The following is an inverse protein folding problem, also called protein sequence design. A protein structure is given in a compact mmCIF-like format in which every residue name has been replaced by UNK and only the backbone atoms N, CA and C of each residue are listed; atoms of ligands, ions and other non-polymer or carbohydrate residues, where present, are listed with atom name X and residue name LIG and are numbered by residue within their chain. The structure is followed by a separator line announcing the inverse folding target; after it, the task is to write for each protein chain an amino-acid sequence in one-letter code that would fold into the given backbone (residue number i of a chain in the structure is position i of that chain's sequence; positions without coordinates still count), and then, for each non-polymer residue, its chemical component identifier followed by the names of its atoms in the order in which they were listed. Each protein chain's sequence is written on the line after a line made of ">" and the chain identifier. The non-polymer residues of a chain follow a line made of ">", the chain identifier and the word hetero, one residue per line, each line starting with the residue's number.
data_IF_274555861783
#
_entry.id   IF_274555861783
#
_cell.length_a   1.000
_cell.length_b   1.000
_cell.length_c   1.000
_cell.angle_alpha   90.00
_cell.angle_beta   90.00
_cell.angle_gamma   90.00
#
_symmetry.space_group_name_H-M   'P 1'
#
loop_
_entity.id
_entity.type
_entity.pdbx_description
1 polymer ?
#
# COMPACT_ATOMS: atom_id res chain seq x y z
N UNK A 1 6.67 -26.91 -10.48
CA UNK A 1 7.32 -26.61 -9.62
C UNK A 1 8.64 -25.91 -10.20
N UNK A 2 8.56 -24.41 -10.20
CA UNK A 2 9.57 -23.52 -10.53
C UNK A 2 9.47 -22.42 -9.31
N UNK A 3 9.69 -22.55 -8.34
CA UNK A 3 9.88 -21.58 -7.16
C UNK A 3 10.85 -21.53 -5.67
N UNK A 4 11.31 -22.66 -5.44
CA UNK A 4 12.35 -23.18 -4.70
C UNK A 4 13.54 -22.68 -4.65
N UNK A 5 13.62 -21.67 -5.45
CA UNK A 5 15.14 -21.05 -5.59
C UNK A 5 15.01 -19.64 -5.86
N UNK A 6 13.41 -19.06 -5.77
CA UNK A 6 13.72 -17.66 -5.54
C UNK A 6 13.36 -17.19 -4.37
N UNK A 7 13.83 -15.89 -3.53
CA UNK A 7 13.54 -15.42 -2.51
C UNK A 7 11.98 -14.91 -2.51
N UNK A 8 11.18 -14.80 -1.61
CA UNK A 8 10.18 -14.42 -1.56
C UNK A 8 9.93 -12.80 -1.51
N UNK A 9 8.92 -11.73 -2.01
CA UNK A 9 9.48 -10.42 -1.42
C UNK A 9 10.03 -9.81 -0.06
N UNK A 10 9.66 -10.43 1.13
CA UNK A 10 10.43 -10.36 2.17
C UNK A 10 12.36 -10.60 2.34
N UNK A 11 12.22 -11.76 1.55
CA UNK A 11 13.67 -12.16 2.30
C UNK A 11 14.73 -11.50 0.80
N UNK A 12 13.87 -11.34 -0.50
CA UNK A 12 14.74 -10.37 -0.95
C UNK A 12 14.90 -8.98 -0.64
N UNK A 13 13.83 -8.37 -0.20
CA UNK A 13 14.29 -6.94 0.59
C UNK A 13 15.23 -7.03 1.35
N UNK A 14 15.28 -8.18 2.55
CA UNK A 14 15.90 -8.32 3.43
C UNK A 14 17.44 -8.25 2.92
N UNK A 15 17.78 -9.30 2.12
CA UNK A 15 19.22 -9.39 1.18
C UNK A 15 19.56 -8.22 0.64
N UNK A 16 18.27 -7.30 -0.03
CA UNK A 16 19.29 -5.98 -0.42
C UNK A 16 19.10 -5.41 0.58
N UNK A 17 18.88 -5.03 1.53
CA UNK A 17 18.83 -4.47 2.53
C UNK A 17 20.59 -4.38 3.36
N UNK A 18 20.78 -5.39 3.55
CA UNK A 18 21.86 -6.44 4.10
C UNK A 18 23.25 -6.17 3.58
N UNK A 19 23.03 -6.69 1.89
CA UNK A 19 23.91 -6.29 0.58
C UNK A 19 24.36 -5.14 0.13
N UNK A 20 23.49 -4.33 0.02
CA UNK A 20 23.51 -3.24 -0.65
C UNK A 20 24.50 -1.72 -0.48
N UNK A 21 25.24 -1.42 -1.24
CA UNK A 21 26.40 -0.50 -0.69
C UNK A 21 26.46 0.76 -1.26
N UNK A 22 25.24 1.29 -2.25
CA UNK A 22 25.32 2.23 -3.24
C UNK A 22 24.08 3.51 -2.30
N UNK A 23 22.93 2.09 -1.55
CA UNK A 23 21.83 2.84 -1.04
C UNK A 23 22.20 2.38 0.60
N UNK A 24 21.70 2.85 1.62
CA UNK A 24 21.47 2.92 3.03
C UNK A 24 20.40 3.04 3.98
N UNK A 25 20.49 2.20 4.70
CA UNK A 25 18.62 2.67 5.53
C UNK A 25 19.19 3.76 6.57
N UNK A 26 19.26 4.69 6.96
CA UNK A 26 18.75 5.70 8.14
C UNK A 26 17.80 5.19 9.09
N UNK A 27 18.72 5.03 10.23
CA UNK A 27 17.46 4.28 11.19
C UNK A 27 17.25 5.25 12.25
N UNK A 28 17.85 6.26 12.29
CA UNK A 28 17.37 7.43 13.21
C UNK A 28 16.76 7.75 12.12
N UNK A 29 16.62 8.70 10.94
CA UNK A 29 16.25 9.03 10.23
C UNK A 29 14.47 8.85 10.56
N UNK A 30 14.68 6.86 10.37
CA UNK A 30 12.79 6.25 10.27
C UNK A 30 12.57 6.22 11.82
N UNK A 31 13.35 6.18 13.07
CA UNK A 31 12.51 6.94 14.27
C UNK A 31 12.48 8.01 14.28
N UNK A 32 12.90 9.28 13.87
CA UNK A 32 12.82 10.60 13.38
C UNK A 32 11.22 10.83 13.04
N UNK A 33 11.24 10.00 12.14
CA UNK A 33 9.68 10.11 11.08
C UNK A 33 8.71 9.52 11.42
N UNK A 34 9.02 8.26 12.23
CA UNK A 34 7.76 7.81 13.37
C UNK A 34 7.67 8.38 14.03
N UNK A 35 8.62 9.28 14.88
CA UNK A 35 8.33 10.11 16.20
C UNK A 35 7.40 11.36 15.69
N UNK A 36 8.07 11.79 14.28
CA UNK A 36 7.07 13.33 13.84
C UNK A 36 5.33 12.58 13.89
N UNK A 37 4.87 11.58 12.95
CA UNK A 37 3.66 10.87 12.47
C UNK A 37 2.96 10.87 13.98
N UNK A 38 3.61 10.58 14.91
CA UNK A 38 3.24 9.95 16.63
C UNK A 38 2.75 11.60 16.73
N UNK A 39 3.53 12.31 16.84
CA UNK A 39 3.22 13.33 17.34
C UNK A 39 1.67 14.31 16.70
N UNK A 40 2.03 13.94 15.74
CA UNK A 40 0.84 14.61 14.66
C UNK A 40 -0.49 13.61 14.75
N UNK A 41 -0.61 12.37 15.03
CA UNK A 41 -1.51 11.69 15.60
C UNK A 41 -2.24 12.06 17.02
N UNK A 42 -0.99 12.38 17.96
CA UNK A 42 -1.11 12.81 18.95
C UNK A 42 -2.24 14.02 18.92
N UNK A 43 -1.90 14.97 18.56
CA UNK A 43 -1.96 16.28 18.09
C UNK A 43 -3.57 16.45 17.41
N UNK A 44 -3.93 15.53 16.84
CA UNK A 44 -5.31 15.46 16.24
C UNK A 44 -5.00 15.77 14.42
N UNK A 45 -3.73 16.47 14.28
CA UNK A 45 -3.19 16.72 12.35
C UNK A 45 -3.49 15.56 11.85
N UNK A 46 -3.53 14.53 12.44
CA UNK A 46 -3.41 13.03 11.73
C UNK A 46 -4.40 12.35 12.07
N UNK A 47 -5.41 11.85 11.53
CA UNK A 47 -6.98 11.38 11.79
C UNK A 47 -7.04 10.36 12.04
N UNK A 48 -7.81 9.44 12.26
CA UNK A 48 -8.00 7.63 11.77
C UNK A 48 -8.93 8.27 10.41
N UNK A 49 -10.10 9.02 10.92
CA UNK A 49 -11.05 9.45 9.76
C UNK A 49 -10.49 9.90 8.32
N UNK A 50 -9.53 10.33 8.82
CA UNK A 50 -8.86 10.63 7.26
C UNK A 50 -8.52 9.63 6.59
N UNK A 51 -7.68 8.21 7.04
CA UNK A 51 -7.57 7.03 5.95
C UNK A 51 -8.48 6.82 5.86
N UNK A 52 -10.17 6.48 7.00
CA UNK A 52 -11.01 6.10 6.69
C UNK A 52 -12.08 6.36 5.47
N UNK A 53 -11.44 7.98 5.02
CA UNK A 53 -12.39 8.84 4.19
C UNK A 53 -12.52 8.27 2.93
N UNK A 54 -11.85 7.48 2.87
CA UNK A 54 -11.50 6.99 1.23
C UNK A 54 -12.40 5.42 0.96
N UNK A 55 -13.19 5.77 0.17
CA UNK A 55 -13.61 4.59 -0.47
C UNK A 55 -12.91 2.68 -0.56
N UNK A 56 -11.41 3.08 -1.06
CA UNK A 56 -10.91 1.59 -1.23
C UNK A 56 -10.09 1.52 -0.11
N UNK A 57 -10.35 2.20 0.75
CA UNK A 57 -9.20 1.42 1.82
C UNK A 57 -10.00 0.62 2.66
N UNK A 58 -9.22 -0.15 3.06
CA UNK A 58 -10.09 -1.56 4.12
C UNK A 58 -10.52 -0.41 5.69
N UNK A 59 -12.19 -0.29 5.65
CA UNK A 59 -12.47 0.27 7.16
C UNK A 59 -12.48 -1.06 8.58
N UNK A 60 -11.48 -1.83 8.32
CA UNK A 60 -11.02 -2.94 9.27
C UNK A 60 -10.63 -2.00 10.31
N UNK A 61 -10.61 -2.62 11.84
CA UNK A 61 -9.87 -2.28 12.89
C UNK A 61 -8.20 -1.61 12.73
N UNK A 62 -7.54 -1.15 13.08
CA UNK A 62 -6.39 -0.60 13.14
C UNK A 62 -5.12 -1.52 12.35
N UNK A 63 -5.48 -2.82 12.96
CA UNK A 63 -4.01 -3.66 12.98
C UNK A 63 -4.43 -4.07 10.91
N UNK A 64 -5.33 -4.33 10.52
CA UNK A 64 -5.41 -4.64 8.97
C UNK A 64 -5.49 -3.42 8.20
N UNK A 65 -5.95 -2.16 8.96
CA UNK A 65 -5.26 -0.64 8.42
C UNK A 65 -3.72 -0.42 7.96
N UNK A 66 -3.28 -0.85 9.08
CA UNK A 66 -1.69 -1.38 9.41
C UNK A 66 -1.00 -2.48 7.93
N UNK A 67 -1.32 -3.70 7.73
CA UNK A 67 -1.12 -4.53 6.94
C UNK A 67 -1.56 -4.17 5.95
N UNK A 68 -2.78 -3.44 5.19
CA UNK A 68 -3.06 -2.66 4.11
C UNK A 68 -2.22 -1.71 3.50
N UNK A 69 -1.68 -0.94 4.56
CA UNK A 69 -0.87 0.17 4.43
C UNK A 69 0.07 -0.31 3.62
N UNK A 70 0.84 -1.61 4.68
CA UNK A 70 2.43 -1.71 4.21
C UNK A 70 2.18 -2.52 2.86
N UNK A 71 1.49 -3.56 2.47
CA UNK A 71 1.22 -4.27 1.56
C UNK A 71 1.05 -3.01 0.18
N UNK A 72 0.01 -2.25 0.43
CA UNK A 72 -0.75 -1.55 -0.83
C UNK A 72 0.98 -0.69 -1.14
N UNK A 73 1.60 -0.17 0.05
CA UNK A 73 2.99 0.68 -0.36
C UNK A 73 3.99 -0.23 -1.01
N UNK A 74 4.32 -1.48 -0.51
CA UNK A 74 5.23 -2.39 -1.29
C UNK A 74 4.76 -2.45 -2.22
N UNK A 75 3.71 -2.58 -2.85
CA UNK A 75 3.28 -2.52 -4.46
C UNK A 75 3.01 -1.94 -5.11
N UNK A 76 3.09 -0.19 -4.45
CA UNK A 76 3.31 1.24 -5.09
C UNK A 76 4.29 1.24 -6.53
N UNK A 77 4.79 0.37 -7.24
CA UNK A 77 5.62 0.81 -7.83
C UNK A 77 4.74 0.82 -9.47
N UNK A 78 4.77 2.54 -9.22
CA UNK A 78 4.26 3.20 -10.76
C UNK A 78 3.18 3.11 -11.37
N UNK A 79 2.07 3.88 -10.72
CA UNK A 79 1.33 4.38 -11.26
C UNK A 79 0.95 5.61 -11.74
N UNK A 80 1.90 6.08 -11.65
CA UNK A 80 2.62 7.48 -11.91
C UNK A 80 2.01 7.91 -13.90
N UNK A 81 1.32 8.90 -13.80
CA UNK A 81 1.27 8.74 -15.09
C UNK A 81 2.22 9.56 -16.47
N UNK A 82 3.14 8.98 -17.12
CA UNK A 82 3.90 9.89 -18.43
C UNK A 82 2.49 9.93 -19.20
N UNK A 83 2.43 10.87 -19.78
CA UNK A 83 1.71 11.83 -20.99
C UNK A 83 1.36 10.63 -21.75
N UNK A 84 0.65 10.22 -21.51
CA UNK A 84 -0.60 9.71 -23.00
C UNK A 84 -1.34 8.27 -22.89
N UNK A 85 -1.24 7.60 -21.46
CA UNK A 85 -1.42 6.02 -21.24
C UNK A 85 -1.62 6.08 -19.77
N UNK A 86 -2.90 5.86 -19.30
CA UNK A 86 -3.16 5.99 -17.55
C UNK A 86 -3.92 4.29 -17.23
N UNK A 87 -3.41 3.59 -16.81
CA UNK A 87 -3.88 2.89 -16.42
C UNK A 87 -5.03 2.77 -15.07
N UNK A 88 -5.76 2.45 -15.37
CA UNK A 88 -7.20 2.68 -15.17
C UNK A 88 -7.77 1.05 -14.56
N UNK A 89 -8.70 1.20 -13.49
CA UNK A 89 -9.35 -0.50 -13.35
C UNK A 89 -10.97 0.15 -12.80
N UNK A 90 -11.59 -0.57 -13.76
CA UNK A 90 -12.97 -0.49 -13.04
C UNK A 90 -13.22 -1.10 -11.94
N UNK A 91 -13.57 -1.19 -10.92
CA UNK A 91 -14.76 -1.48 -9.67
C UNK A 91 -15.67 -1.30 -9.41
N UNK A 92 -16.14 -2.72 -9.11
CA UNK A 92 -17.51 -2.71 -8.63
C UNK A 92 -17.59 -2.99 -7.27
N UNK A 93 -18.06 -2.04 -6.27
CA UNK A 93 -18.46 -1.67 -4.42
C UNK A 93 -19.59 -3.18 -4.54
N UNK A 94 -19.47 -3.13 -3.38
CA UNK A 94 -20.53 -4.20 -3.03
C UNK A 94 -22.13 -3.41 -2.69
N UNK A 95 -21.81 -2.24 -3.23
CA UNK A 95 -23.65 -1.61 -2.88
C UNK A 95 -24.13 -1.31 -4.75
N UNK A 96 -23.49 -2.34 -5.31
CA UNK A 96 -23.44 -1.98 -7.09
C UNK A 96 -22.94 -1.21 -7.69
N UNK A 97 -22.62 0.35 -7.04
CA UNK A 97 -21.69 1.17 -7.74
C UNK A 97 -20.21 0.94 -8.66
N UNK A 98 -20.42 1.28 -9.73
CA UNK A 98 -18.84 1.00 -10.99
C UNK A 98 -18.44 1.87 -10.80
N UNK A 99 -16.84 2.42 -10.81
CA UNK A 99 -16.60 3.58 -10.72
C UNK A 99 -15.47 3.10 -11.07
N UNK A 100 -14.61 3.93 -12.02
CA UNK A 100 -12.90 3.62 -12.66
C UNK A 100 -12.05 4.62 -11.96
N UNK A 101 -11.00 4.15 -11.43
CA UNK A 101 -10.03 4.48 -10.96
C UNK A 101 -8.55 4.44 -11.73
N UNK A 102 -7.46 5.41 -11.48
CA UNK A 102 -6.28 5.38 -11.69
C UNK A 102 -5.71 5.97 -10.46
N UNK A 103 -3.85 5.56 -11.02
CA UNK A 103 -3.54 5.92 -9.80
C UNK A 103 -2.72 5.37 -8.90
N UNK A 104 -2.73 5.58 -7.73
CA UNK A 104 -3.06 5.51 -6.52
C UNK A 104 -4.02 3.76 -6.29
N UNK A 105 -5.52 5.03 -6.45
CA UNK A 105 -6.88 3.97 -6.51
C UNK A 105 -6.43 2.86 -7.44
N UNK A 106 -6.49 2.57 -8.31
CA UNK A 106 -5.98 1.80 -9.75
C UNK A 106 -5.35 0.72 -8.60
N UNK A 107 -3.74 1.01 -7.94
CA UNK A 107 -3.78 -0.15 -7.05
C UNK A 107 -4.68 -0.73 -6.20
N UNK A 108 -5.50 0.09 -5.50
CA UNK A 108 -6.00 0.14 -4.50
C UNK A 108 -6.86 -1.16 -5.19
N UNK A 109 -8.09 -0.42 -6.10
CA UNK A 109 -8.89 -1.36 -7.04
C UNK A 109 -8.81 -2.57 -7.19
N UNK A 110 -7.66 -2.98 -7.81
CA UNK A 110 -6.95 -4.27 -7.94
C UNK A 110 -7.18 -5.24 -6.57
N UNK A 111 -6.37 -4.92 -5.53
CA UNK A 111 -6.40 -5.29 -4.26
C UNK A 111 -8.00 -5.90 -3.58
N UNK A 112 -8.83 -5.14 -3.70
CA UNK A 112 -10.07 -5.07 -3.24
C UNK A 112 -11.02 -6.20 -4.12
N UNK A 113 -10.69 -5.97 -5.83
CA UNK A 113 -10.83 -6.73 -6.98
C UNK A 113 -10.62 -8.55 -6.33
N UNK A 114 -9.40 -8.52 -5.95
CA UNK A 114 -8.65 -9.91 -5.69
C UNK A 114 -8.83 -10.20 -4.38
N UNK A 115 -9.53 -9.45 -3.63
CA UNK A 115 -9.81 -9.80 -2.83
C UNK A 115 -11.26 -10.39 -2.24
N UNK A 116 -12.62 -9.85 -3.27
CA UNK A 116 -13.63 -10.39 -3.27
C UNK A 116 -13.69 -11.28 -3.94
N UNK A 117 -12.77 -11.64 -4.60
CA UNK A 117 -12.67 -13.24 -6.06
C UNK A 117 -12.17 -14.13 -5.06
N UNK A 118 -11.19 -14.18 -4.26
CA UNK A 118 -10.49 -15.40 -3.49
C UNK A 118 -11.23 -15.75 -2.11
N UNK A 119 -12.59 -15.24 -1.84
CA UNK A 119 -13.25 -15.56 -0.86
C UNK A 119 -14.59 -15.90 -1.17
N UNK A 120 -14.93 -16.02 -2.79
CA UNK A 120 -16.11 -17.19 -2.97
C UNK A 120 -15.49 -18.21 -3.73
#
# INVERSE_FOLDING_TARGET
>A
MLLDSVLNPRESGIFIAENSHEIQIDELAIKNVALMIHKAVKSGEISESDFESYDMHTKAGAQQAVEWIFFVDLINFSFWMDDGSCFAVSYTAKDGTTSQYSGYFAACACVNRALDKAFR
#
